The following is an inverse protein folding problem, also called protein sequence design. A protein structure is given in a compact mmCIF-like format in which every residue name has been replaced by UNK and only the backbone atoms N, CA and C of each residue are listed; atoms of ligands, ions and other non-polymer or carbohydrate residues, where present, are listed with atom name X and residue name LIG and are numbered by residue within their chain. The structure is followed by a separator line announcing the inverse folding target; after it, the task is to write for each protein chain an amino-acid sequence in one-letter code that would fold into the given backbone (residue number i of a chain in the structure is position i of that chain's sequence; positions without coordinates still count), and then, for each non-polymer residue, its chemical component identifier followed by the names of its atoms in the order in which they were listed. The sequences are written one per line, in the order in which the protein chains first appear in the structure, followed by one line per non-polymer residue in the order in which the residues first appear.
data_IF_293596182307
#
_entry.id   IF_293596182307
#
_cell.length_a   1.000
_cell.length_b   1.000
_cell.length_c   1.000
_cell.angle_alpha   90.00
_cell.angle_beta   90.00
_cell.angle_gamma   90.00
#
_symmetry.space_group_name_H-M   'P 1'
#
loop_
_entity.id
_entity.type
_entity.pdbx_description
1 polymer ?
#
# COMPACT_ATOMS: atom_id res chain seq x y z
N UNK A 1 -11.06 3.88 14.36
CA UNK A 1 -11.05 2.32 13.75
C UNK A 1 -11.77 2.23 12.41
N UNK A 2 -11.32 1.41 11.11
CA UNK A 2 -11.99 1.04 10.63
C UNK A 2 -12.96 -0.03 10.64
N UNK A 3 -14.34 0.06 10.45
CA UNK A 3 -14.78 -1.60 11.02
C UNK A 3 -15.05 -1.71 9.19
N UNK A 4 -15.80 -3.07 9.06
CA UNK A 4 -16.17 -3.62 7.73
C UNK A 4 -15.35 -3.77 6.88
N UNK A 5 -13.77 -3.87 6.85
CA UNK A 5 -13.44 -3.91 5.66
C UNK A 5 -12.15 -5.19 5.97
N UNK A 6 -12.04 -6.25 5.15
CA UNK A 6 -11.26 -7.42 5.79
C UNK A 6 -11.58 -8.36 7.20
N UNK A 7 -13.01 -7.77 7.50
CA UNK A 7 -12.98 -8.51 8.64
C UNK A 7 -13.94 -10.52 8.08
N UNK A 8 -14.23 -10.79 6.68
CA UNK A 8 -14.44 -11.48 6.09
C UNK A 8 -13.35 -12.61 5.78
N UNK A 9 -12.70 -13.31 6.01
CA UNK A 9 -11.84 -14.28 5.97
C UNK A 9 -12.03 -15.40 5.06
N UNK A 10 -11.75 -15.19 3.77
CA UNK A 10 -11.66 -16.65 2.81
C UNK A 10 -10.49 -17.19 2.58
N UNK A 11 -10.05 -18.59 3.12
CA UNK A 11 -8.58 -19.22 3.49
C UNK A 11 -8.68 -19.31 1.83
N UNK A 12 -7.09 -19.03 1.23
CA UNK A 12 -6.36 -19.54 0.42
C UNK A 12 -4.88 -20.30 0.52
N UNK A 13 -5.02 -21.54 -0.55
CA UNK A 13 -3.27 -21.73 -0.21
C UNK A 13 -2.28 -20.73 -0.98
N UNK A 14 -1.50 -20.25 -0.62
CA UNK A 14 -0.27 -19.67 -1.43
C UNK A 14 1.08 -20.12 -1.60
N UNK A 15 1.71 -19.99 -2.75
CA UNK A 15 3.33 -20.50 -2.50
C UNK A 15 3.79 -19.38 -1.84
N UNK A 16 4.61 -19.92 -0.68
CA UNK A 16 5.74 -19.35 -0.16
C UNK A 16 6.75 -18.62 -0.90
N UNK A 17 6.61 -17.29 -0.84
CA UNK A 17 7.84 -16.34 -1.68
C UNK A 17 8.09 -15.66 -0.53
N UNK A 18 9.45 -15.15 -1.01
CA UNK A 18 10.53 -14.64 -0.28
C UNK A 18 9.88 -13.13 -0.37
N UNK A 19 9.67 -12.31 0.41
CA UNK A 19 9.42 -11.00 0.55
C UNK A 19 10.40 -10.04 1.09
N UNK A 20 11.21 -8.61 1.02
CA UNK A 20 11.40 -7.81 1.59
C UNK A 20 10.26 -6.64 2.30
N UNK A 21 10.65 -6.40 3.59
CA UNK A 21 9.12 -5.24 4.12
C UNK A 21 10.30 -4.18 5.01
N UNK A 22 10.23 -3.39 4.27
CA UNK A 22 10.58 -1.55 4.46
C UNK A 22 10.07 -1.21 5.21
N UNK A 23 10.55 -0.76 6.58
CA UNK A 23 9.43 -0.19 7.51
C UNK A 23 10.64 1.10 7.84
N UNK A 24 9.53 2.38 7.50
CA UNK A 24 10.39 3.85 7.76
C UNK A 24 9.60 4.86 8.94
N UNK A 25 10.08 5.69 9.58
CA UNK A 25 10.12 6.40 10.63
C UNK A 25 8.31 7.17 10.67
N UNK A 26 8.05 6.90 9.44
CA UNK A 26 6.42 7.70 9.30
C UNK A 26 5.46 7.06 10.04
N UNK A 27 5.09 7.77 10.96
CA UNK A 27 3.75 7.53 11.06
C UNK A 27 2.45 7.88 10.66
N UNK A 28 1.66 6.75 9.94
CA UNK A 28 0.55 6.88 9.20
C UNK A 28 -0.74 6.49 10.19
N UNK A 29 -1.91 7.69 9.98
CA UNK A 29 -3.20 7.12 10.76
C UNK A 29 -4.00 6.46 9.96
N UNK A 30 -4.31 5.09 9.76
CA UNK A 30 -5.19 4.11 9.03
C UNK A 30 -6.36 5.44 8.98
N UNK A 31 -7.14 6.44 9.86
CA UNK A 31 -8.53 6.82 9.44
C UNK A 31 -8.43 8.10 8.74
N UNK A 32 -7.04 8.73 8.75
CA UNK A 32 -6.80 9.86 7.97
C UNK A 32 -6.76 9.47 6.35
N UNK A 33 -5.69 8.44 5.71
CA UNK A 33 -5.63 8.18 4.81
C UNK A 33 -6.74 7.57 4.10
N UNK A 34 -7.48 6.85 4.99
CA UNK A 34 -9.57 6.22 4.57
C UNK A 34 -10.34 7.61 4.34
N UNK A 35 -10.55 8.35 5.47
CA UNK A 35 -11.11 9.66 4.79
C UNK A 35 -10.54 10.33 3.86
N UNK A 36 -9.54 10.25 3.24
CA UNK A 36 -8.74 10.69 2.26
C UNK A 36 -9.06 9.88 0.98
N UNK A 37 -8.96 8.91 1.25
CA UNK A 37 -9.81 7.57 0.13
C UNK A 37 -11.25 7.90 -0.44
N UNK A 38 -12.43 8.34 1.05
CA UNK A 38 -13.18 7.83 0.36
C UNK A 38 -14.33 9.61 0.22
N UNK A 39 -13.32 10.77 0.42
CA UNK A 39 -13.36 11.95 -0.27
C UNK A 39 -13.52 12.42 -1.65
N UNK A 40 -12.69 11.27 -1.94
CA UNK A 40 -11.79 11.52 -3.25
C UNK A 40 -12.04 10.51 -4.56
N UNK A 41 -13.16 10.76 -5.19
CA UNK A 41 -13.23 9.54 -6.00
C UNK A 41 -12.33 8.96 -7.26
N UNK A 42 -11.36 10.40 -6.92
CA UNK A 42 -10.28 9.84 -8.48
C UNK A 42 -9.32 8.58 -8.03
N UNK A 43 -9.42 8.43 -6.48
CA UNK A 43 -8.46 7.42 -6.24
C UNK A 43 -9.27 6.03 -6.62
N UNK A 44 -10.43 5.78 -6.51
CA UNK A 44 -11.32 4.75 -7.08
C UNK A 44 -10.90 4.44 -8.62
N UNK A 45 -10.87 2.89 -8.56
CA UNK A 45 -10.53 2.26 -9.58
C UNK A 45 -9.15 2.81 -10.71
N UNK A 46 -8.50 3.45 -9.61
CA UNK A 46 -7.45 3.12 -9.91
C UNK A 46 -6.47 1.45 -10.29
N UNK A 47 -5.75 1.30 -11.44
CA UNK A 47 -5.87 0.02 -11.70
C UNK A 47 -4.27 -0.40 -11.30
N UNK A 48 -4.48 -0.24 -9.98
CA UNK A 48 -2.85 -0.49 -9.02
C UNK A 48 -3.32 -1.10 -7.68
N UNK A 49 -2.13 -1.49 -7.42
CA UNK A 49 -2.01 -3.26 -6.49
C UNK A 49 -2.94 -2.20 -4.93
N UNK A 50 -2.97 -1.13 -4.73
CA UNK A 50 -3.37 -0.32 -3.32
C UNK A 50 -3.99 0.96 -3.57
N UNK A 51 -5.12 0.87 -3.70
CA UNK A 51 -5.81 1.87 -4.23
C UNK A 51 -5.68 3.06 -2.93
N UNK A 52 -5.05 2.86 -1.56
CA UNK A 52 -4.62 3.82 -0.34
C UNK A 52 -3.32 4.52 -0.44
N UNK A 53 -2.77 4.02 -1.43
CA UNK A 53 -1.15 4.49 -1.85
C UNK A 53 -1.02 5.55 -2.26
N UNK A 54 -1.76 6.16 -3.00
CA UNK A 54 -1.87 7.49 -3.22
C UNK A 54 -2.73 8.79 -2.20
N UNK A 55 -4.25 8.49 -1.37
CA UNK A 55 -4.34 8.78 -0.38
C UNK A 55 -3.01 9.29 0.55
N UNK A 56 -2.45 7.96 0.62
CA UNK A 56 -1.11 8.14 1.66
C UNK A 56 -0.49 9.01 1.41
N UNK A 57 -0.21 9.22 0.07
CA UNK A 57 1.15 9.99 -0.29
C UNK A 57 0.74 11.15 -0.34
N UNK A 58 -0.32 11.67 -0.22
CA UNK A 58 -1.21 12.74 -0.19
C UNK A 58 -1.03 13.54 0.69
N UNK A 59 -1.50 12.92 1.87
CA UNK A 59 -1.55 12.98 3.71
C UNK A 59 -0.05 12.66 4.26
N UNK A 60 1.08 12.03 3.77
CA UNK A 60 2.38 11.86 4.27
C UNK A 60 3.33 11.91 2.81
N UNK A 61 3.37 13.05 2.10
CA UNK A 61 4.45 13.44 1.42
C UNK A 61 6.11 12.80 1.21
N UNK A 62 6.16 12.27 2.62
CA UNK A 62 7.80 11.72 2.61
C UNK A 62 7.47 10.31 2.49
N UNK A 63 6.62 9.42 2.25
CA UNK A 63 6.19 8.59 1.75
C UNK A 63 6.49 8.30 0.21
N UNK A 64 6.15 9.17 -0.25
CA UNK A 64 6.33 9.22 -1.91
C UNK A 64 7.62 9.23 -2.33
N UNK A 65 8.62 10.64 -1.24
CA UNK A 65 9.98 10.74 -1.46
C UNK A 65 11.07 9.31 -1.18
N UNK A 66 10.18 8.52 -0.47
CA UNK A 66 10.72 7.74 -0.31
C UNK A 66 10.31 6.26 -1.29
N UNK A 67 8.96 5.86 -1.12
CA UNK A 67 8.72 5.12 -2.58
C UNK A 67 9.33 5.50 -4.04
N UNK A 68 9.62 7.19 -4.02
CA UNK A 68 10.42 6.93 -5.57
C UNK A 68 11.91 6.77 -5.73
N UNK A 69 12.38 6.83 -4.53
CA UNK A 69 13.57 6.16 -4.08
C UNK A 69 13.96 4.48 -4.12
N UNK A 70 12.64 4.01 -3.59
CA UNK A 70 12.86 2.54 -4.04
C UNK A 70 12.65 2.22 -5.36
N UNK A 71 11.56 2.90 -6.23
CA UNK A 71 11.51 1.69 -7.13
C UNK A 71 12.51 1.98 -8.31
N UNK A 72 13.23 3.13 -8.43
CA UNK A 72 14.50 3.67 -9.15
C UNK A 72 15.42 2.12 -9.25
N UNK A 73 15.10 0.95 -8.32
CA UNK A 73 16.00 -0.14 -8.10
C UNK A 73 15.09 -1.95 -7.97
N UNK A 74 13.89 -1.25 -7.55
CA UNK A 74 13.02 -2.11 -7.65
C UNK A 74 11.30 -2.13 -8.37
N UNK A 75 11.32 -2.87 -9.04
CA UNK A 75 10.14 -2.61 -10.45
C UNK A 75 8.83 -3.34 -9.53
N UNK A 76 8.79 -3.60 -8.38
CA UNK A 76 7.57 -4.43 -7.99
C UNK A 76 7.58 -4.10 -6.24
N UNK A 77 7.96 -2.45 -5.91
CA UNK A 77 7.47 -1.93 -4.71
C UNK A 77 5.89 -1.43 -4.57
N UNK A 78 5.33 -2.15 -3.34
CA UNK A 78 3.73 -2.04 -3.19
C UNK A 78 3.78 -0.98 -1.82
N UNK A 79 2.76 -0.36 -1.43
CA UNK A 79 2.80 0.42 0.23
C UNK A 79 1.69 -1.18 0.72
N UNK A 80 2.24 -1.25 2.08
CA UNK A 80 0.98 -2.05 2.93
C UNK A 80 -0.33 -1.43 3.78
N UNK A 81 -1.19 -1.63 2.95
CA UNK A 81 -2.48 -1.59 3.82
C UNK A 81 -2.76 0.63 3.39
N UNK A 82 -3.03 1.08 4.54
CA UNK A 82 -2.67 2.51 4.47
C UNK A 82 -0.88 3.10 5.14
N UNK A 83 -0.54 2.42 4.83
CA UNK A 83 0.82 2.51 5.72
C UNK A 83 1.30 2.73 6.86
N UNK A 84 2.60 2.69 7.47
CA UNK A 84 4.06 3.52 6.13
C UNK A 84 4.78 2.44 5.15
N UNK A 85 4.84 1.17 6.13
CA UNK A 85 5.57 -0.40 5.24
C UNK A 85 5.48 -0.17 3.75
N UNK A 86 6.49 -0.59 3.16
CA UNK A 86 6.61 -0.74 1.92
C UNK A 86 6.80 -2.18 1.58
N UNK A 87 6.41 -3.30 0.80
CA UNK A 87 6.79 -4.64 0.20
C UNK A 87 7.20 -4.51 -1.04
N UNK A 88 8.72 -5.40 -1.09
CA UNK A 88 8.57 -5.64 -2.46
C UNK A 88 8.61 -7.07 -2.92
N UNK A 89 7.79 -7.05 -4.17
CA UNK A 89 6.68 -8.45 -4.34
C UNK A 89 7.91 -8.55 -5.67
N UNK A 90 8.70 -9.36 -5.18
CA UNK A 90 9.53 -10.49 -6.29
C UNK A 90 8.94 -11.36 -6.73
N UNK A 91 8.04 -12.01 -6.05
CA UNK A 91 7.14 -13.21 -6.21
C UNK A 91 6.00 -13.35 -7.29
N UNK A 92 5.71 -12.38 -7.96
CA UNK A 92 4.05 -12.61 -8.77
C UNK A 92 4.78 -12.05 -9.84
N UNK A 93 4.88 -12.64 -11.11
CA UNK A 93 4.73 -12.22 -12.49
C UNK A 93 3.34 -12.54 -13.14
N UNK A 94 2.52 -11.40 -12.33
CA UNK A 94 0.77 -11.79 -13.43
C UNK A 94 1.36 -10.63 -14.67
N UNK A 95 1.02 -11.53 -15.73
CA UNK A 95 0.67 -10.28 -16.75
C UNK A 95 -0.79 -9.74 -16.88
#
# INVERSE_FOLDING_TARGET
MVKGIGDIITPINWTKTNHNIIINNVCCETNKVFARYKNNPKFHNLNVWNDLMYPAFEIYPELKLIYDKLVVNNKKIILSGSGSSFVDFKGLEYE
#
